data_IF_612912162589
#
_entry.id   IF_612912162589
#
_cell.length_a   1.000
_cell.length_b   1.000
_cell.length_c   1.000
_cell.angle_alpha   90.00
_cell.angle_beta   90.00
_cell.angle_gamma   90.00
#
_symmetry.space_group_name_H-M   'P 1'
#
loop_
_entity.id
_entity.type
_entity.pdbx_description
1 polymer ?
#
# COMPACT_ATOMS: atom_id res chain seq x y z
N UNK A 1 -6.54 26.21 -2.39
CA UNK A 1 -5.34 25.08 -2.72
C UNK A 1 -6.12 24.30 -4.03
N UNK A 2 -5.68 23.92 -5.17
CA UNK A 2 -5.85 23.53 -5.86
C UNK A 2 -4.05 22.55 -6.05
N UNK A 3 -4.44 21.09 -5.89
CA UNK A 3 -3.62 19.97 -5.89
C UNK A 3 -2.65 20.40 -7.21
N UNK A 4 -1.06 20.24 -7.20
CA UNK A 4 -0.41 20.01 -8.20
C UNK A 4 -0.23 21.68 -9.11
N UNK A 5 -1.45 22.33 -8.97
CA UNK A 5 -1.35 23.74 -9.97
C UNK A 5 -1.06 24.70 -8.90
N UNK A 6 -1.65 24.90 -7.36
CA UNK A 6 -1.00 25.56 -6.83
C UNK A 6 0.56 25.32 -6.29
N UNK A 7 1.17 24.33 -6.50
CA UNK A 7 2.48 24.54 -6.46
C UNK A 7 3.23 24.75 -7.26
N UNK A 8 2.95 24.55 -8.71
CA UNK A 8 3.56 25.17 -9.96
C UNK A 8 3.36 26.60 -10.07
N UNK A 9 2.18 26.94 -9.62
CA UNK A 9 2.15 28.79 -9.73
C UNK A 9 2.79 29.14 -8.50
N UNK A 10 3.07 28.79 -7.36
CA UNK A 10 3.79 29.65 -6.62
C UNK A 10 5.44 29.14 -6.17
N UNK A 11 5.93 27.96 -7.34
CA UNK A 11 7.18 28.14 -7.25
C UNK A 11 7.55 26.89 -6.41
N UNK A 12 6.68 26.32 -5.89
CA UNK A 12 7.43 24.85 -5.17
C UNK A 12 7.32 25.66 -3.66
N UNK A 13 6.51 27.36 -3.59
CA UNK A 13 6.71 28.03 -2.27
C UNK A 13 5.08 28.25 -1.45
N UNK A 14 5.66 28.15 -0.23
CA UNK A 14 4.09 28.58 0.76
C UNK A 14 3.72 29.51 0.54
N UNK A 15 2.44 30.23 -0.36
CA UNK A 15 2.00 31.45 -0.17
C UNK A 15 1.90 32.19 1.36
N UNK A 16 1.97 31.92 2.13
CA UNK A 16 1.73 32.92 3.82
C UNK A 16 2.99 32.69 4.21
N UNK A 17 4.22 31.67 3.72
CA UNK A 17 5.37 31.69 5.05
C UNK A 17 6.82 32.00 3.64
N UNK A 18 6.18 31.65 2.87
CA UNK A 18 7.42 31.36 1.62
C UNK A 18 8.59 30.12 1.65
N UNK A 19 8.17 29.60 2.28
CA UNK A 19 8.77 28.16 2.62
C UNK A 19 8.49 26.81 1.72
N UNK A 20 10.09 26.60 0.72
CA UNK A 20 9.91 25.75 -0.23
C UNK A 20 9.16 24.37 0.34
N UNK A 21 8.45 23.75 -0.70
CA UNK A 21 7.32 22.91 -0.72
C UNK A 21 7.92 21.72 -1.10
N UNK A 22 8.33 20.69 -0.71
CA UNK A 22 8.94 19.51 -1.25
C UNK A 22 8.16 18.91 -2.84
N UNK A 23 8.72 18.69 -3.91
CA UNK A 23 7.68 18.24 -5.17
C UNK A 23 7.72 16.61 -4.72
N UNK A 24 7.71 16.22 -3.92
CA UNK A 24 7.35 14.72 -2.98
C UNK A 24 5.38 14.78 -3.40
N UNK A 25 5.00 16.02 -2.38
CA UNK A 25 4.19 16.66 -2.65
C UNK A 25 3.10 16.49 -3.51
N UNK A 26 3.22 17.45 -4.30
CA UNK A 26 2.60 17.36 -6.01
C UNK A 26 3.08 15.94 -6.31
N UNK A 27 3.86 15.62 -6.58
CA UNK A 27 3.81 13.97 -6.81
C UNK A 27 2.74 12.58 -6.39
N UNK A 28 2.82 12.53 -4.99
CA UNK A 28 1.82 11.87 -4.26
C UNK A 28 0.23 12.63 -4.74
N UNK A 29 -0.13 13.15 -4.80
CA UNK A 29 -1.46 14.38 -5.13
C UNK A 29 -1.77 13.94 -6.61
N UNK A 30 -0.94 13.92 -7.47
CA UNK A 30 -1.07 13.25 -8.81
C UNK A 30 -1.16 11.80 -9.21
N UNK A 31 -0.39 11.28 -8.10
CA UNK A 31 -0.60 9.82 -8.21
C UNK A 31 -1.71 9.65 -7.83
N UNK A 32 -2.55 10.24 -6.64
CA UNK A 32 -3.68 9.50 -6.11
C UNK A 32 -4.66 10.14 -6.90
N UNK A 33 -4.63 11.28 -7.42
CA UNK A 33 -5.64 11.51 -8.29
C UNK A 33 -5.70 10.42 -9.75
N UNK A 34 -4.83 10.29 -10.58
CA UNK A 34 -4.28 9.27 -11.15
C UNK A 34 -5.60 7.90 -11.00
N UNK A 35 -4.79 7.23 -9.66
CA UNK A 35 -5.54 6.50 -9.45
C UNK A 35 -6.81 6.32 -9.27
N UNK A 36 -7.34 7.55 -8.49
CA UNK A 36 -9.13 7.84 -8.20
C UNK A 36 -9.51 7.64 -9.74
N UNK A 37 -9.44 8.79 -10.76
CA UNK A 37 -9.81 8.87 -11.76
C UNK A 37 -9.64 7.29 -12.51
N UNK A 38 -8.65 6.34 -12.53
CA UNK A 38 -8.84 5.38 -13.13
C UNK A 38 -9.90 4.42 -12.73
N UNK A 39 -10.08 4.41 -11.13
CA UNK A 39 -11.05 4.10 -10.56
C UNK A 39 -12.09 4.10 -10.56
N UNK A 40 -12.56 5.56 -10.81
CA UNK A 40 -13.89 6.27 -11.25
C UNK A 40 -14.64 5.23 -12.70
N UNK A 41 -13.45 5.80 -13.67
CA UNK A 41 -13.32 5.51 -15.13
C UNK A 41 -13.78 3.92 -15.04
N UNK A 42 -13.19 2.84 -14.27
CA UNK A 42 -13.46 1.70 -14.26
C UNK A 42 -15.10 1.70 -13.72
N UNK A 43 -15.12 1.62 -12.85
CA UNK A 43 -16.73 1.65 -11.82
C UNK A 43 -17.70 2.39 -11.65
N UNK A 44 -17.39 3.61 -13.03
CA UNK A 44 -18.44 4.68 -12.94
C UNK A 44 -18.98 5.30 -11.07
N UNK A 45 -19.85 5.59 -10.86
CA UNK A 45 -20.40 6.11 -9.85
C UNK A 45 -21.57 4.92 -8.78
N UNK A 46 -20.50 3.84 -8.91
CA UNK A 46 -21.20 2.99 -8.17
C UNK A 46 -20.50 2.75 -6.87
N UNK A 47 -20.83 2.22 -5.66
CA UNK A 47 -20.65 2.55 -4.48
C UNK A 47 -19.26 1.57 -4.03
N UNK A 48 -18.96 0.78 -5.26
CA UNK A 48 -17.47 -0.26 -4.78
C UNK A 48 -16.52 0.45 -5.62
N UNK A 49 -16.76 2.11 -6.14
CA UNK A 49 -15.65 2.93 -6.34
C UNK A 49 -14.71 3.34 -5.16
N UNK A 50 -15.83 3.82 -4.58
CA UNK A 50 -15.31 4.26 -3.26
C UNK A 50 -14.68 3.72 -2.12
N UNK A 51 -15.16 2.56 -2.00
CA UNK A 51 -14.04 1.31 -1.79
C UNK A 51 -13.32 1.12 -1.96
N UNK A 52 -12.60 1.14 -3.67
CA UNK A 52 -11.53 0.81 -3.73
C UNK A 52 -10.82 2.61 -3.87
N UNK A 53 -11.23 3.71 -3.90
CA UNK A 53 -10.73 4.68 -4.13
C UNK A 53 -9.83 4.65 -2.33
N UNK A 54 -10.70 4.25 -1.39
CA UNK A 54 -10.56 4.31 0.14
C UNK A 54 -9.26 2.85 0.33
N UNK A 55 -9.49 2.13 -0.51
CA UNK A 55 -8.51 1.13 -0.46
C UNK A 55 -6.83 1.53 -1.05
N UNK A 56 -7.13 2.44 -2.24
CA UNK A 56 -5.75 2.82 -2.51
C UNK A 56 -5.35 4.11 -2.40
N UNK A 57 -6.50 4.66 -1.39
CA UNK A 57 -5.97 5.85 -0.37
C UNK A 57 -4.98 5.32 0.78
N UNK A 58 -5.67 4.41 1.52
CA UNK A 58 -4.65 3.38 2.74
C UNK A 58 -3.29 2.91 2.28
N UNK A 59 -3.50 2.62 1.06
CA UNK A 59 -2.02 2.33 0.39
C UNK A 59 -0.91 2.74 0.11
N UNK A 60 -1.72 4.35 -0.83
CA UNK A 60 -0.31 5.07 -0.82
C UNK A 60 -0.09 5.71 0.61
N UNK A 61 -0.70 6.45 1.63
CA UNK A 61 -0.81 6.52 3.30
C UNK A 61 0.46 5.25 3.69
N UNK A 62 0.38 4.48 3.21
CA UNK A 62 1.06 3.00 4.02
C UNK A 62 2.47 3.08 3.39
N UNK A 63 2.48 3.12 1.79
CA UNK A 63 3.34 3.18 1.33
C UNK A 63 4.47 4.51 1.48
N UNK A 64 4.07 5.69 1.87
CA UNK A 64 4.55 6.89 2.56
C UNK A 64 5.44 6.71 3.63
N UNK A 65 4.57 5.99 4.62
CA UNK A 65 4.77 6.33 6.17
C UNK A 65 5.94 4.98 5.91
N UNK A 66 5.98 3.03 4.98
CA UNK A 66 6.99 2.79 5.41
C UNK A 66 8.04 3.98 4.63
N UNK A 67 8.05 4.44 3.62
CA UNK A 67 9.61 5.05 2.73
C UNK A 67 10.16 5.86 3.83
N UNK A 68 8.90 6.40 5.18
CA UNK A 68 10.04 7.77 5.81
C UNK A 68 10.10 6.68 7.34
N UNK A 69 9.33 5.75 7.68
CA UNK A 69 9.51 5.05 9.13
C UNK A 69 10.36 3.75 9.36
N UNK A 70 9.86 3.14 8.25
CA UNK A 70 10.07 1.86 7.61
C UNK A 70 9.23 0.75 8.64
N UNK A 71 7.96 1.41 9.05
CA UNK A 71 6.78 1.35 10.15
C UNK A 71 5.71 0.98 9.07
N UNK A 72 4.73 -0.04 9.17
CA UNK A 72 3.47 -0.36 8.91
C UNK A 72 2.73 0.04 9.96
N UNK A 73 1.60 1.00 10.50
CA UNK A 73 0.98 1.08 11.33
C UNK A 73 -0.32 0.49 11.43
N UNK A 74 -0.66 -0.09 12.82
CA UNK A 74 -1.52 -0.92 12.77
C UNK A 74 -2.92 -0.30 12.81
N UNK A 75 -2.91 0.89 12.85
CA UNK A 75 -4.39 1.69 12.66
C UNK A 75 -4.77 2.20 11.21
N UNK A 76 -3.93 1.84 10.22
CA UNK A 76 -4.28 1.33 8.80
C UNK A 76 -4.33 0.26 8.47
N UNK A 77 -3.04 -0.12 8.68
CA UNK A 77 -3.30 -1.74 7.84
C UNK A 77 -4.94 -2.73 8.45
N UNK A 78 -5.44 -2.93 9.36
CA UNK A 78 -6.00 -3.39 10.69
C UNK A 78 -7.43 -3.01 10.03
N UNK A 79 -7.84 -1.87 9.97
CA UNK A 79 -8.93 -1.09 9.24
C UNK A 79 -9.00 -1.57 7.70
N UNK A 80 -8.16 -1.41 7.36
CA UNK A 80 -7.59 -1.94 5.48
C UNK A 80 -8.50 -3.33 5.44
N UNK A 81 -7.89 -4.44 5.97
CA UNK A 81 -8.19 -6.06 6.39
C UNK A 81 -9.74 -6.03 6.84
N UNK A 82 -10.03 -5.36 7.68
CA UNK A 82 -11.87 -5.77 7.66
C UNK A 82 -12.79 -4.76 6.83
N UNK A 83 -11.77 -3.66 6.22
CA UNK A 83 -12.50 -3.03 5.41
C UNK A 83 -13.12 -4.30 4.01
N UNK A 84 -11.50 -4.88 3.76
CA UNK A 84 -11.88 -5.32 2.62
C UNK A 84 -12.62 -7.17 2.68
N UNK A 85 -12.98 -7.22 4.05
CA UNK A 85 -13.53 -8.37 4.42
C UNK A 85 -15.43 -7.91 4.40
N UNK A 86 -15.47 -6.59 4.94
CA UNK A 86 -16.67 -5.90 4.98
C UNK A 86 -17.27 -5.82 3.26
N UNK A 87 -16.52 -5.14 3.06
CA UNK A 87 -16.76 -5.23 0.86
C UNK A 87 -17.29 -6.62 0.54
N UNK A 88 -16.49 -7.41 0.68
CA UNK A 88 -16.56 -8.60 0.37
C UNK A 88 -17.99 -9.15 0.75
N UNK A 89 -18.41 -9.18 2.29
CA UNK A 89 -19.39 -9.38 2.36
C UNK A 89 -20.96 -8.86 2.15
N UNK A 90 -20.65 -7.29 1.51
CA UNK A 90 -21.71 -6.94 0.56
C UNK A 90 -21.58 -7.21 -0.61
N UNK A 91 -20.58 -8.45 -0.98
CA UNK A 91 -20.90 -8.60 -2.37
C UNK A 91 -20.34 -7.57 -3.53
N UNK A 92 -19.51 -6.52 -2.85
CA UNK A 92 -19.72 -5.50 -3.99
C UNK A 92 -18.10 -6.11 -4.75
N UNK A 93 -16.97 -7.05 -4.10
CA UNK A 93 -15.73 -7.48 -4.68
C UNK A 93 -15.81 -8.57 -5.30
N UNK A 94 -15.24 -9.60 -4.42
CA UNK A 94 -14.91 -10.75 -4.34
C UNK A 94 -15.92 -11.67 -3.51
N UNK A 95 -15.87 -13.19 -3.67
CA UNK A 95 -16.51 -14.03 -2.55
C UNK A 95 -16.01 -14.04 -1.24
N UNK A 96 -16.90 -13.75 -0.71
CA UNK A 96 -16.45 -13.49 0.88
C UNK A 96 -15.44 -14.68 1.24
N UNK A 97 -15.46 -15.91 0.86
CA UNK A 97 -14.67 -16.99 0.71
C UNK A 97 -13.61 -16.73 0.91
N UNK A 98 -13.83 -16.47 -0.57
CA UNK A 98 -11.92 -15.74 -1.31
C UNK A 98 -11.27 -14.83 -0.79
N UNK A 99 -11.42 -13.84 0.09
CA UNK A 99 -11.72 -12.56 0.88
C UNK A 99 -10.60 -13.15 2.21
N UNK A 100 -11.53 -14.13 2.65
CA UNK A 100 -11.34 -14.82 4.50
C UNK A 100 -10.18 -15.42 4.12
N UNK A 101 -9.80 -16.64 2.99
CA UNK A 101 -8.83 -17.32 2.81
C UNK A 101 -7.32 -16.71 2.06
N UNK A 102 -7.57 -15.35 1.34
CA UNK A 102 -6.98 -14.53 1.09
C UNK A 102 -5.73 -13.92 2.41
N UNK A 103 -7.03 -13.41 2.98
CA UNK A 103 -6.60 -12.92 4.62
C UNK A 103 -5.63 -13.78 5.82
N UNK A 104 -6.36 -14.88 5.35
CA UNK A 104 -5.54 -15.78 6.53
C UNK A 104 -4.31 -16.45 6.04
N UNK A 105 -4.19 -16.97 4.36
CA UNK A 105 -2.99 -17.28 3.62
C UNK A 105 -2.38 -16.05 3.49
N UNK A 106 -2.74 -14.96 3.44
CA UNK A 106 -1.41 -13.75 3.43
C UNK A 106 -0.60 -13.91 4.40
N UNK A 107 -1.66 -13.71 5.80
CA UNK A 107 -1.20 -13.47 6.76
C UNK A 107 0.06 -15.08 7.31
N UNK A 108 -0.21 -16.27 7.40
CA UNK A 108 0.15 -17.30 7.46
C UNK A 108 1.75 -17.27 6.64
N UNK A 109 1.27 -17.18 5.53
CA UNK A 109 2.60 -17.26 4.27
C UNK A 109 3.91 -16.54 5.21
N UNK A 110 3.61 -15.71 4.94
CA UNK A 110 4.49 -14.17 5.25
C UNK A 110 5.18 -14.69 6.96
N UNK A 111 4.10 -15.09 8.21
CA UNK A 111 4.32 -15.68 9.47
C UNK A 111 5.33 -16.88 9.20
N UNK A 112 4.50 -17.61 8.37
CA UNK A 112 5.58 -18.86 8.63
C UNK A 112 7.19 -18.91 8.05
N UNK A 113 7.10 -17.69 7.35
CA UNK A 113 8.88 -17.65 6.01
C UNK A 113 9.50 -16.81 7.96
N UNK A 114 8.77 -15.90 7.89
CA UNK A 114 9.86 -15.50 9.36
C UNK A 114 9.72 -16.36 10.65
N UNK A 115 9.19 -17.15 11.14
CA UNK A 115 8.89 -17.71 12.24
C UNK A 115 10.17 -19.41 11.79
N UNK A 116 10.47 -19.62 10.00
CA UNK A 116 11.22 -20.65 9.78
C UNK A 116 12.53 -20.05 9.77
N UNK A 117 12.89 -18.48 9.33
CA UNK A 117 14.15 -17.94 9.52
C UNK A 117 14.73 -17.39 11.13
N UNK A 118 13.49 -17.42 11.73
CA UNK A 118 13.85 -17.09 13.06
C UNK A 118 14.52 -18.12 13.83
N UNK A 119 13.84 -19.42 13.91
CA UNK A 119 14.08 -21.01 14.13
C UNK A 119 15.65 -21.28 13.55
N UNK A 120 15.99 -21.11 12.71
CA UNK A 120 16.98 -21.32 11.88
C UNK A 120 18.51 -19.79 12.00
N UNK A 121 17.94 -18.88 11.92
CA UNK A 121 19.00 -18.06 12.19
C UNK A 121 19.14 -17.30 13.76
N UNK A 122 18.15 -17.62 14.55
CA UNK A 122 17.99 -16.67 16.05
C UNK A 122 17.74 -15.11 15.88
N UNK A 123 17.50 -14.68 13.98
CA UNK A 123 17.38 -13.23 13.74
C UNK A 123 15.93 -12.91 13.76
N UNK A 124 15.63 -12.10 13.64
CA UNK A 124 14.14 -11.13 13.42
C UNK A 124 14.92 -10.55 11.79
N UNK A 125 13.65 -11.36 10.86
CA UNK A 125 14.32 -11.01 9.36
C UNK A 125 12.99 -10.19 8.82
N UNK A 126 11.86 -9.53 9.14
CA UNK A 126 10.96 -9.28 8.50
C UNK A 126 10.09 -8.42 10.11
N UNK A 127 9.32 -7.37 9.28
CA UNK A 127 8.57 -6.64 10.46
C UNK A 127 7.45 -7.15 10.51
N UNK A 128 6.48 -7.19 11.51
CA UNK A 128 5.10 -8.20 11.76
C UNK A 128 4.14 -7.22 10.93
N UNK A 129 4.67 -5.99 10.85
CA UNK A 129 3.58 -5.23 9.97
C UNK A 129 3.17 -5.20 8.15
N UNK A 130 4.20 -6.10 7.84
CA UNK A 130 4.16 -7.07 5.94
C UNK A 130 3.23 -7.82 6.04
N UNK A 131 3.00 -8.85 7.36
CA UNK A 131 2.07 -9.80 7.61
C UNK A 131 0.59 -9.36 7.57
N UNK A 132 0.46 -8.35 8.01
CA UNK A 132 -1.09 -7.84 8.52
C UNK A 132 -1.43 -7.03 7.18
N UNK A 133 -0.25 -6.61 6.12
CA UNK A 133 -0.78 -5.93 4.79
C UNK A 133 -0.48 -6.81 3.67
N UNK A 134 0.05 -7.83 3.96
CA UNK A 134 -0.26 -9.26 3.03
C UNK A 134 -1.57 -9.55 3.03
N UNK A 135 -2.03 -9.67 4.60
CA UNK A 135 -3.57 -10.46 5.38
C UNK A 135 -4.77 -9.87 4.32
N UNK A 136 -4.42 -7.82 4.25
CA UNK A 136 -5.34 -6.96 3.75
C UNK A 136 -5.13 -6.95 2.57
N UNK A 137 -4.38 -7.24 1.60
CA UNK A 137 -4.54 -6.85 0.02
C UNK A 137 -4.71 -8.70 -0.26
N UNK A 138 -4.95 -9.55 0.61
CA UNK A 138 -5.54 -11.18 0.61
C UNK A 138 -6.92 -10.64 0.49
N UNK A 139 -7.38 -10.10 1.46
CA UNK A 139 -9.03 -10.22 2.02
C UNK A 139 -9.54 -8.80 0.54
N UNK A 140 -8.58 -8.00 0.10
CA UNK A 140 -8.93 -7.08 -1.03
C UNK A 140 -9.35 -7.99 -2.20
N UNK A 141 -8.57 -8.74 -2.85
CA UNK A 141 -7.76 -9.34 -4.11
C UNK A 141 -7.79 -10.93 -4.15
N UNK A 142 -8.42 -11.83 -2.62
CA UNK A 142 -8.60 -13.03 -2.91
C UNK A 142 -6.88 -14.05 -2.87
N UNK A 143 -6.94 -14.90 -2.48
CA UNK A 143 -6.05 -15.97 -1.93
C UNK A 143 -5.20 -16.18 -3.61
N UNK A 144 -6.06 -16.17 -4.80
CA UNK A 144 -5.14 -16.09 -5.65
C UNK A 144 -3.93 -15.00 -6.16
N UNK A 145 -4.50 -13.88 -6.09
CA UNK A 145 -3.57 -12.93 -6.48
C UNK A 145 -2.24 -12.66 -5.16
N UNK A 146 -2.04 -13.49 -3.78
CA UNK A 146 -1.26 -14.00 -3.36
C UNK A 146 0.54 -13.72 -3.85
N UNK A 147 0.41 -14.71 -4.62
CA UNK A 147 1.48 -15.34 -5.77
C UNK A 147 1.91 -14.06 -5.97
N UNK A 148 1.21 -13.85 -7.20
CA UNK A 148 1.34 -12.60 -7.61
C UNK A 148 2.06 -11.28 -7.48
N UNK A 149 1.51 -10.57 -5.99
CA UNK A 149 2.06 -9.66 -5.34
C UNK A 149 3.18 -10.49 -4.35
N UNK A 150 2.97 -11.15 -4.16
CA UNK A 150 4.67 -11.42 -3.76
C UNK A 150 5.77 -11.25 -4.42
N UNK A 151 5.50 -11.79 -5.84
CA UNK A 151 6.37 -11.71 -6.73
C UNK A 151 6.91 -10.18 -7.51
N UNK A 152 5.99 -9.81 -7.38
CA UNK A 152 5.81 -8.37 -7.92
C UNK A 152 6.36 -7.35 -6.54
N UNK A 153 6.04 -7.44 -5.66
CA UNK A 153 6.87 -6.59 -4.10
C UNK A 153 8.30 -7.39 -4.25
N UNK A 154 8.49 -8.21 -4.53
CA UNK A 154 9.91 -9.07 -4.48
C UNK A 154 10.92 -8.49 -5.87
N UNK A 155 9.92 -8.44 -6.67
CA UNK A 155 10.98 -7.94 -8.28
C UNK A 155 11.08 -6.25 -7.89
N UNK A 156 10.41 -5.64 -7.48
CA UNK A 156 10.47 -4.17 -7.44
C UNK A 156 11.76 -3.96 -5.79
N UNK A 157 11.31 -4.62 -4.79
CA UNK A 157 11.90 -4.52 -4.09
C UNK A 157 13.66 -4.91 -4.31
N UNK A 158 14.01 -5.89 -5.61
CA UNK A 158 15.29 -6.23 -5.68
C UNK A 158 15.73 -5.06 -6.75
N UNK A 159 15.09 -4.59 -7.60
CA UNK A 159 15.42 -3.25 -8.41
C UNK A 159 15.19 -2.11 -7.42
N UNK A 160 14.92 -1.58 -6.69
CA UNK A 160 15.20 -0.58 -5.66
C UNK A 160 16.05 -0.84 -5.02
N UNK A 161 16.47 -1.94 -3.85
CA UNK A 161 17.70 -2.39 -3.52
C UNK A 161 18.78 -2.36 -4.36
N UNK A 162 18.75 -2.88 -5.68
CA UNK A 162 20.30 -2.68 -5.94
C UNK A 162 20.40 -1.61 -7.24
N UNK A 163 19.48 -0.50 -6.91
CA UNK A 163 19.22 0.69 -7.74
C UNK A 163 20.30 1.97 -6.04
N UNK A 164 19.69 1.84 -5.14
CA UNK A 164 20.06 2.68 -3.87
C UNK A 164 21.37 2.21 -3.80
N UNK A 165 22.05 0.69 -3.81
CA UNK A 165 23.22 -0.06 -4.08
C UNK A 165 24.55 0.22 -5.10
N UNK A 166 23.92 0.69 -6.24
CA UNK A 166 24.77 1.33 -7.32
C UNK A 166 24.99 2.98 -6.97
N UNK A 167 23.90 3.38 -6.43
CA UNK A 167 23.75 5.12 -6.41
C UNK A 167 24.42 5.43 -5.23
N UNK A 168 24.90 4.61 -4.03
CA UNK A 168 25.86 4.78 -2.70
C UNK A 168 25.20 5.16 -1.38
N UNK A 169 23.75 4.94 -1.97
CA UNK A 169 22.64 5.45 -1.19
C UNK A 169 22.45 4.39 0.30
N UNK A 170 22.34 2.69 -0.38
CA UNK A 170 23.24 1.50 1.02
C UNK A 170 24.61 2.09 1.41
N UNK A 171 24.83 1.86 3.02
CA UNK A 171 26.43 1.76 3.02
C UNK A 171 25.98 0.32 3.95
#
# INVERSE_FOLDING_TARGET
NIPVVSWLFLKARCSACGTRISARYPMIELATALLFGAIAWRFDAQPVALAWCAFAACLVALAMIDWDTTLLPDSLTLPLLWGGLVVAALGWTIPLASALWGAVAGYLSLWSVYQLFKLTTGKEGMGHGDFKLLAALGAWLGWPMLVPIILAASVIGAVVGIGMKVTGQLR
#
